data_IF_916153192036
#
_entry.id   IF_916153192036
#
_cell.length_a   1.000
_cell.length_b   1.000
_cell.length_c   1.000
_cell.angle_alpha   90.00
_cell.angle_beta   90.00
_cell.angle_gamma   90.00
#
_symmetry.space_group_name_H-M   'P 1'
#
loop_
_entity.id
_entity.type
_entity.pdbx_description
1 polymer ?
#
# COMPACT_ATOMS: atom_id res chain seq x y z
N UNK A 1 -57.14 68.44 27.76
CA UNK A 1 -56.29 67.18 28.63
C UNK A 1 -56.14 66.04 27.54
N UNK A 2 -54.96 66.22 27.11
CA UNK A 2 -54.60 65.52 26.10
C UNK A 2 -53.62 63.98 26.72
N UNK A 3 -53.39 63.26 26.61
CA UNK A 3 -52.78 62.05 26.71
C UNK A 3 -51.57 61.64 25.59
N UNK A 4 -50.12 61.89 25.49
CA UNK A 4 -49.10 61.74 24.45
C UNK A 4 -49.11 60.39 25.01
N UNK A 5 -49.13 59.50 23.97
CA UNK A 5 -48.72 57.85 24.08
C UNK A 5 -47.97 57.79 23.27
N UNK A 6 -46.56 57.67 24.53
CA UNK A 6 -45.18 57.27 24.05
C UNK A 6 -45.04 56.27 23.29
N UNK A 7 -44.57 55.35 22.27
CA UNK A 7 -44.41 54.21 21.42
C UNK A 7 -43.09 54.11 21.75
N UNK A 8 -42.91 53.00 22.79
CA UNK A 8 -41.11 52.48 22.91
C UNK A 8 -41.32 51.30 21.66
N UNK A 9 -40.09 52.29 20.47
CA UNK A 9 -39.73 51.31 19.60
C UNK A 9 -38.03 50.17 20.14
N UNK A 10 -39.05 49.36 20.63
CA UNK A 10 -37.44 48.41 20.78
C UNK A 10 -36.90 47.82 19.69
N UNK A 11 -35.92 48.23 19.26
CA UNK A 11 -34.66 47.56 18.47
C UNK A 11 -34.06 46.03 18.61
N UNK A 12 -34.46 45.15 18.15
CA UNK A 12 -34.04 43.88 18.04
C UNK A 12 -32.51 43.89 17.72
N UNK A 13 -31.66 43.94 17.81
CA UNK A 13 -30.57 43.93 17.20
C UNK A 13 -30.36 42.31 17.06
N UNK A 14 -31.07 41.82 15.83
CA UNK A 14 -30.70 40.22 15.79
C UNK A 14 -28.64 40.46 15.47
N UNK A 15 -27.99 40.38 16.39
CA UNK A 15 -26.67 39.98 15.97
C UNK A 15 -26.55 38.60 15.42
N UNK A 16 -26.69 38.19 14.12
CA UNK A 16 -26.33 37.19 13.04
C UNK A 16 -25.28 36.38 13.06
N UNK A 17 -24.82 35.53 14.59
CA UNK A 17 -23.91 35.07 14.52
C UNK A 17 -23.55 34.25 13.11
N UNK A 18 -22.61 34.34 12.20
CA UNK A 18 -22.27 33.73 11.00
C UNK A 18 -21.12 33.12 11.74
N UNK A 19 -21.76 32.08 12.09
CA UNK A 19 -21.11 30.40 12.03
C UNK A 19 -20.30 30.50 10.52
N UNK A 20 -19.40 30.85 10.41
CA UNK A 20 -18.26 30.45 9.36
C UNK A 20 -18.23 29.07 9.72
N UNK A 21 -19.38 28.13 8.84
CA UNK A 21 -18.32 26.61 9.14
C UNK A 21 -16.75 26.64 8.01
N UNK A 22 -15.78 26.88 8.59
CA UNK A 22 -14.51 26.68 8.12
C UNK A 22 -14.89 25.29 6.87
N UNK A 23 -14.62 25.81 5.57
CA UNK A 23 -15.12 25.22 4.59
C UNK A 23 -14.32 23.56 4.54
N UNK A 24 -14.24 22.79 5.04
CA UNK A 24 -13.77 21.73 5.39
C UNK A 24 -13.25 20.95 3.93
N UNK A 25 -11.85 21.49 3.35
CA UNK A 25 -11.32 21.26 2.11
C UNK A 25 -11.51 19.20 2.33
N UNK A 26 -11.57 19.01 0.88
CA UNK A 26 -11.51 17.44 0.94
C UNK A 26 -10.83 16.81 -0.11
N UNK A 27 -9.41 16.30 -0.26
CA UNK A 27 -8.54 15.67 -1.67
C UNK A 27 -8.57 14.35 -1.50
N UNK A 28 -9.02 13.35 -2.51
CA UNK A 28 -8.35 12.19 -2.54
C UNK A 28 -7.52 11.65 -3.21
N UNK A 29 -6.20 10.87 -3.00
CA UNK A 29 -5.22 10.54 -3.92
C UNK A 29 -5.22 8.85 -3.63
N UNK A 30 -4.51 8.58 -4.66
CA UNK A 30 -4.39 7.00 -5.00
C UNK A 30 -3.15 6.77 -4.93
N UNK A 31 -2.28 6.18 -3.92
CA UNK A 31 -1.05 6.06 -3.94
C UNK A 31 -0.84 4.21 -4.21
N UNK A 32 -0.02 4.10 -4.87
CA UNK A 32 0.70 2.59 -4.93
C UNK A 32 2.37 2.77 -4.47
N UNK A 33 2.27 1.55 -3.44
CA UNK A 33 3.67 1.48 -2.92
C UNK A 33 4.55 -0.21 -3.82
N UNK A 34 5.81 0.06 -4.23
CA UNK A 34 6.31 -0.76 -4.26
C UNK A 34 7.52 -1.14 -3.02
N UNK A 35 7.70 -1.96 -2.26
CA UNK A 35 8.38 -2.28 -1.40
C UNK A 35 9.03 -3.51 -1.65
N UNK A 36 10.70 -3.32 -1.84
CA UNK A 36 11.91 -4.08 -1.80
C UNK A 36 13.05 -4.02 -1.00
N UNK A 37 12.67 -5.28 -0.25
CA UNK A 37 13.57 -6.01 0.89
C UNK A 37 14.84 -6.62 -0.29
N UNK A 38 16.42 -5.96 -0.19
CA UNK A 38 17.31 -6.89 -0.31
C UNK A 38 18.43 -6.83 0.79
N UNK A 39 18.60 -7.85 1.73
CA UNK A 39 19.74 -7.54 2.58
C UNK A 39 19.91 -9.11 3.12
N UNK A 40 21.03 -9.19 3.59
CA UNK A 40 21.80 -10.65 3.82
C UNK A 40 21.17 -10.47 5.46
N UNK A 41 20.78 -11.70 5.98
CA UNK A 41 20.82 -12.35 7.11
C UNK A 41 21.67 -13.10 7.45
N UNK A 42 21.91 -12.71 9.10
CA UNK A 42 22.75 -13.66 9.88
C UNK A 42 22.43 -14.44 11.40
N UNK A 43 22.52 -15.49 11.28
CA UNK A 43 21.49 -16.12 12.63
C UNK A 43 23.20 -16.68 13.43
N UNK A 44 23.24 -16.26 14.93
CA UNK A 44 24.13 -16.83 15.84
C UNK A 44 25.56 -16.25 14.75
N UNK A 45 25.53 -15.12 14.41
CA UNK A 45 27.38 -14.63 13.34
C UNK A 45 27.40 -15.51 11.69
N UNK A 46 26.41 -16.43 11.87
CA UNK A 46 26.34 -17.55 10.61
C UNK A 46 25.56 -16.75 9.44
N UNK A 47 26.23 -16.61 8.52
CA UNK A 47 25.28 -15.91 6.83
C UNK A 47 24.15 -17.19 6.39
N UNK A 48 22.83 -16.48 6.86
CA UNK A 48 22.16 -17.63 6.35
C UNK A 48 21.56 -17.57 4.52
N UNK A 49 21.45 -16.29 3.91
CA UNK A 49 21.18 -16.18 2.91
C UNK A 49 20.76 -14.45 2.65
N UNK A 50 20.61 -14.40 1.14
CA UNK A 50 19.77 -12.59 0.98
C UNK A 50 18.28 -13.35 0.98
N UNK A 51 17.79 -12.03 1.68
CA UNK A 51 16.26 -12.26 1.85
C UNK A 51 15.81 -10.84 0.91
N UNK A 52 14.94 -11.64 -0.13
CA UNK A 52 14.31 -10.33 -1.26
C UNK A 52 12.92 -10.84 -0.66
N UNK A 53 12.40 -9.87 -0.58
CA UNK A 53 10.63 -10.00 -0.01
C UNK A 53 10.38 -8.55 -1.32
N UNK A 54 9.18 -9.14 -1.82
CA UNK A 54 8.65 -7.44 -2.13
C UNK A 54 7.14 -7.54 -1.88
N UNK A 55 6.68 -6.15 -1.60
CA UNK A 55 5.33 -6.24 -1.29
C UNK A 55 4.61 -4.74 -2.12
N UNK A 56 3.35 -4.78 -2.65
CA UNK A 56 3.08 -4.25 -3.18
C UNK A 56 1.80 -3.23 -2.34
N UNK A 57 1.55 -2.22 -2.04
CA UNK A 57 0.34 -1.58 -1.77
C UNK A 57 -0.25 -0.34 -2.41
N UNK A 58 -1.38 -0.55 -2.57
CA UNK A 58 -2.62 0.26 -2.99
C UNK A 58 -3.45 0.83 -2.24
N UNK A 59 -3.65 1.97 -2.18
CA UNK A 59 -4.04 2.83 -1.03
C UNK A 59 -4.39 4.10 -1.39
N UNK A 60 -5.79 4.75 -0.69
CA UNK A 60 -6.83 5.55 -0.64
C UNK A 60 -5.87 6.41 0.08
N UNK A 61 -5.35 7.86 0.09
CA UNK A 61 -4.97 9.00 0.87
C UNK A 61 -6.31 9.93 1.12
N UNK A 62 -6.97 10.49 2.13
CA UNK A 62 -7.68 11.27 2.09
C UNK A 62 -7.48 11.94 2.87
N UNK A 63 -7.18 13.16 2.35
CA UNK A 63 -6.78 14.71 3.34
C UNK A 63 -7.97 15.52 3.71
N UNK A 64 -7.88 15.82 5.16
CA UNK A 64 -9.09 16.69 5.47
C UNK A 64 -7.74 17.89 5.73
N UNK A 65 -8.32 19.16 5.38
CA UNK A 65 -7.62 20.38 5.55
C UNK A 65 -8.31 21.12 6.50
N UNK A 66 -7.66 21.85 7.76
CA UNK A 66 -8.04 22.35 8.66
C UNK A 66 -7.38 24.13 8.92
N UNK A 67 -7.67 24.95 9.56
CA UNK A 67 -6.72 26.25 9.11
C UNK A 67 -5.37 26.08 9.89
N UNK A 68 -5.11 25.13 10.98
CA UNK A 68 -4.05 24.72 11.29
C UNK A 68 -2.82 23.50 11.74
N UNK A 69 -4.01 22.82 11.26
CA UNK A 69 -3.30 21.13 10.26
C UNK A 69 -4.31 20.38 9.47
N UNK A 70 -3.62 19.36 8.84
CA UNK A 70 -4.18 18.38 8.41
C UNK A 70 -4.78 17.22 8.91
N UNK A 71 -5.23 16.26 8.64
CA UNK A 71 -5.78 15.08 8.96
C UNK A 71 -5.72 14.10 7.70
N UNK A 72 -4.69 13.22 7.61
CA UNK A 72 -4.36 12.01 6.33
C UNK A 72 -4.90 10.85 6.77
N UNK A 73 -6.00 10.30 6.35
CA UNK A 73 -6.36 8.96 6.69
C UNK A 73 -6.31 8.13 5.26
N UNK A 74 -5.26 6.51 5.58
CA UNK A 74 -5.27 6.24 4.56
C UNK A 74 -6.03 4.53 4.77
N UNK A 75 -6.30 4.18 3.76
CA UNK A 75 -7.31 3.21 3.71
C UNK A 75 -6.50 2.35 2.64
N UNK A 76 -6.78 1.18 2.81
CA UNK A 76 -5.84 0.56 1.23
C UNK A 76 -5.69 -1.19 1.30
N UNK A 77 -4.64 -1.75 0.73
CA UNK A 77 -4.86 -3.20 1.22
C UNK A 77 -3.15 -3.37 0.53
N UNK A 78 -2.36 -4.53 1.30
CA UNK A 78 -0.93 -4.60 0.77
C UNK A 78 -1.29 -6.11 0.13
N UNK A 79 -0.25 -6.34 -1.22
CA UNK A 79 -0.43 -7.45 -1.66
C UNK A 79 1.25 -8.22 -1.22
N UNK A 80 0.99 -8.91 -0.32
CA UNK A 80 2.66 -9.43 0.09
C UNK A 80 2.93 -11.01 -0.51
N UNK A 81 4.26 -10.87 -0.82
CA UNK A 81 4.71 -12.33 -1.06
C UNK A 81 6.03 -12.25 -0.41
N UNK A 82 5.77 -13.85 1.22
CA UNK A 82 7.00 -13.58 1.46
C UNK A 82 7.92 -14.27 1.31
N UNK A 83 7.72 -15.05 0.06
CA UNK A 83 8.91 -16.13 -0.99
C UNK A 83 10.24 -15.38 -0.63
N UNK A 84 11.38 -15.64 -0.74
CA UNK A 84 12.79 -15.43 -1.30
C UNK A 84 12.54 -16.08 -2.96
N UNK A 85 12.84 -14.85 -3.87
CA UNK A 85 12.38 -15.09 -5.40
C UNK A 85 13.89 -14.93 -5.81
N UNK A 86 14.05 -16.67 -6.51
CA UNK A 86 15.76 -16.21 -7.32
C UNK A 86 15.30 -16.37 -8.52
N UNK A 87 15.63 -15.65 -9.27
CA UNK A 87 15.92 -15.20 -10.42
C UNK A 87 14.11 -15.53 -11.18
N UNK A 88 13.74 -14.45 -11.08
CA UNK A 88 12.10 -14.44 -11.92
C UNK A 88 12.22 -13.19 -11.99
N UNK A 89 13.10 -13.10 -13.56
CA UNK A 89 12.77 -11.62 -14.46
C UNK A 89 11.37 -12.13 -15.20
N UNK A 90 10.98 -11.58 -15.52
CA UNK A 90 9.32 -11.41 -16.66
C UNK A 90 8.50 -12.09 -15.91
N UNK A 91 8.60 -12.14 -14.80
CA UNK A 91 6.81 -13.33 -14.08
C UNK A 91 6.42 -12.53 -13.67
N UNK A 92 4.96 -12.70 -13.57
CA UNK A 92 4.13 -12.23 -12.75
C UNK A 92 3.74 -12.71 -10.86
N UNK A 93 3.61 -11.29 -10.29
CA UNK A 93 4.11 -11.77 -8.80
C UNK A 93 2.86 -12.67 -8.17
N UNK A 94 3.30 -13.45 -7.73
CA UNK A 94 2.76 -14.39 -6.47
C UNK A 94 2.45 -13.62 -5.50
N UNK A 95 0.77 -13.70 -4.49
CA UNK A 95 0.80 -13.08 -3.40
C UNK A 95 0.19 -14.50 -2.25
N UNK A 96 0.92 -13.84 -1.65
CA UNK A 96 0.97 -15.04 -0.26
C UNK A 96 -0.06 -14.50 0.72
N UNK A 97 -0.40 -13.31 0.30
CA UNK A 97 -1.37 -12.60 1.14
C UNK A 97 -1.84 -11.67 1.12
N UNK A 98 -3.03 -10.82 1.59
CA UNK A 98 -3.82 -9.14 0.88
C UNK A 98 -3.82 -9.40 2.34
N UNK A 99 -3.20 -8.20 2.87
CA UNK A 99 -3.55 -7.54 4.48
C UNK A 99 -4.17 -6.07 4.25
N UNK A 100 -5.28 -5.95 4.97
CA UNK A 100 -5.68 -4.54 4.86
C UNK A 100 -4.74 -3.29 5.74
N UNK A 101 -5.30 -2.04 5.06
CA UNK A 101 -4.58 -1.30 5.49
C UNK A 101 -5.24 -0.07 5.98
N UNK A 102 -5.46 0.32 7.46
CA UNK A 102 -6.04 1.31 7.55
C UNK A 102 -5.24 2.17 8.49
N UNK A 103 -4.85 3.30 8.62
CA UNK A 103 -4.41 4.39 9.70
C UNK A 103 -5.08 6.24 9.71
N UNK A 104 -4.20 6.74 10.13
CA UNK A 104 -4.74 8.01 10.32
C UNK A 104 -3.31 8.58 10.69
N UNK A 105 -2.97 10.01 10.02
CA UNK A 105 -1.94 10.40 10.57
C UNK A 105 -2.61 12.18 10.70
N UNK A 106 -1.89 13.02 11.72
CA UNK A 106 -1.95 14.25 11.93
C UNK A 106 -1.40 15.07 12.09
N UNK A 107 -1.07 16.13 11.47
CA UNK A 107 -0.05 17.04 11.22
C UNK A 107 0.00 17.91 12.33
N UNK A 108 -0.39 18.01 13.07
CA UNK A 108 -0.83 18.82 14.33
C UNK A 108 0.42 18.45 15.47
N UNK A 109 1.47 18.83 15.77
CA UNK A 109 2.30 18.25 16.41
C UNK A 109 2.08 18.34 17.48
N UNK A 110 1.31 18.94 18.33
CA UNK A 110 0.83 18.86 19.74
C UNK A 110 -0.34 18.34 19.95
N UNK A 111 -0.59 17.79 18.84
CA UNK A 111 -1.67 16.66 19.44
C UNK A 111 -1.37 15.31 19.92
N UNK A 112 -0.34 14.61 18.82
CA UNK A 112 -0.15 13.10 18.78
C UNK A 112 1.52 13.37 19.28
N UNK A 113 2.35 13.92 19.88
CA UNK A 113 3.45 13.51 20.26
C UNK A 113 4.05 12.09 20.58
N UNK A 114 2.84 11.28 20.86
CA UNK A 114 3.08 10.01 21.24
C UNK A 114 2.87 8.71 20.61
N UNK A 115 2.10 9.08 19.12
CA UNK A 115 1.35 8.21 18.46
C UNK A 115 0.39 8.54 17.18
N UNK A 116 1.54 9.21 16.11
CA UNK A 116 1.23 9.76 14.78
C UNK A 116 0.11 8.96 14.29
N UNK A 117 0.29 7.53 14.80
CA UNK A 117 -1.30 6.90 14.27
C UNK A 117 -2.21 5.88 15.25
N UNK A 118 -3.10 6.49 14.97
CA UNK A 118 -4.02 6.94 16.08
C UNK A 118 -4.89 5.62 15.44
N UNK A 119 -4.87 5.10 15.06
CA UNK A 119 -5.82 3.51 14.09
C UNK A 119 -4.21 2.63 13.27
N UNK A 120 -3.37 2.12 13.44
CA UNK A 120 -3.26 1.08 13.14
C UNK A 120 -3.73 -0.35 13.23
N UNK A 121 -4.43 -0.73 12.27
CA UNK A 121 -4.84 -1.85 11.97
C UNK A 121 -3.66 -3.12 11.30
N UNK A 122 -2.72 -3.08 11.81
CA UNK A 122 -1.64 -3.96 11.72
C UNK A 122 -2.18 -5.32 12.38
N UNK A 123 -2.25 -6.27 11.01
CA UNK A 123 -2.67 -7.80 11.71
C UNK A 123 -1.15 -7.90 12.36
N UNK A 124 -1.39 -8.46 13.28
CA UNK A 124 -0.31 -9.51 14.31
C UNK A 124 0.53 -10.13 13.31
N UNK A 125 0.44 -10.26 12.06
CA UNK A 125 1.16 -11.35 11.15
C UNK A 125 2.05 -10.17 10.31
N UNK A 126 1.69 -9.46 9.89
CA UNK A 126 1.88 -8.23 8.47
C UNK A 126 3.74 -8.43 8.80
N UNK A 127 4.01 -7.84 9.55
CA UNK A 127 5.63 -8.04 9.55
C UNK A 127 6.53 -6.46 8.65
N UNK A 128 5.34 -6.08 7.66
CA UNK A 128 5.87 -5.03 6.98
C UNK A 128 5.66 -3.96 7.45
N UNK A 129 6.91 -2.72 7.87
CA UNK A 129 5.81 -1.71 8.20
C UNK A 129 5.30 -0.86 7.05
N UNK A 130 3.69 -1.01 7.36
CA UNK A 130 2.73 -0.16 6.10
C UNK A 130 3.15 1.05 6.42
N UNK A 131 3.63 1.73 5.13
CA UNK A 131 4.31 3.18 4.95
C UNK A 131 4.83 3.48 6.25
N UNK A 132 6.31 3.74 5.76
CA UNK A 132 6.80 3.83 7.29
C UNK A 132 6.40 5.08 7.01
N UNK A 133 6.52 5.34 8.35
CA UNK A 133 6.18 6.58 9.06
C UNK A 133 7.27 7.48 9.34
N UNK A 134 7.83 7.92 8.40
CA UNK A 134 8.80 8.85 8.66
C UNK A 134 7.73 10.41 9.15
N UNK A 135 8.09 10.97 10.03
CA UNK A 135 7.60 12.38 9.97
C UNK A 135 7.51 12.63 9.08
N UNK A 136 7.54 13.05 7.76
CA UNK A 136 7.46 12.93 6.33
C UNK A 136 8.34 14.46 6.31
N UNK A 137 7.72 15.20 6.49
CA UNK A 137 8.16 16.74 6.70
C UNK A 137 7.83 17.86 7.62
N UNK A 138 9.08 18.62 7.83
CA UNK A 138 9.07 19.73 8.95
C UNK A 138 7.64 20.25 8.70
N UNK A 139 7.37 20.90 9.72
CA UNK A 139 5.65 22.19 10.00
C UNK A 139 6.47 23.09 8.60
N UNK A 140 7.12 23.69 7.84
CA UNK A 140 7.53 23.84 6.44
C UNK A 140 7.15 22.98 5.52
N UNK A 141 6.58 23.60 4.59
CA UNK A 141 6.18 22.59 2.70
C UNK A 141 8.20 22.61 3.18
N UNK A 142 8.25 21.64 1.94
CA UNK A 142 9.50 21.18 1.05
C UNK A 142 10.10 22.00 0.36
N UNK A 143 9.14 22.78 -0.63
CA UNK A 143 9.90 23.86 -1.29
C UNK A 143 10.10 25.18 -0.71
N UNK A 144 9.68 25.48 0.74
CA UNK A 144 10.18 26.26 1.67
C UNK A 144 11.70 26.01 2.34
N UNK A 145 12.27 24.68 2.51
CA UNK A 145 13.31 24.41 3.16
C UNK A 145 14.88 25.01 2.67
N UNK A 146 15.34 25.20 3.38
CA UNK A 146 16.75 25.86 2.51
C UNK A 146 17.96 24.72 3.08
N UNK A 147 18.76 24.11 1.60
CA UNK A 147 20.00 23.32 1.93
C UNK A 147 20.76 23.52 3.14
N UNK A 148 20.94 22.28 4.23
CA UNK A 148 21.47 22.07 5.31
C UNK A 148 20.67 22.19 6.46
N UNK A 149 19.19 22.73 6.25
CA UNK A 149 18.31 22.61 7.38
C UNK A 149 17.69 21.34 7.71
N UNK A 150 17.66 21.21 8.93
CA UNK A 150 17.39 20.23 10.03
C UNK A 150 16.80 20.13 10.68
N UNK A 151 16.03 18.77 11.00
CA UNK A 151 14.66 19.02 11.74
C UNK A 151 14.81 17.05 12.62
N UNK A 152 13.94 17.18 13.47
CA UNK A 152 13.60 16.18 14.28
C UNK A 152 12.80 15.70 13.86
N UNK A 153 12.28 14.22 13.97
CA UNK A 153 10.68 13.23 14.60
C UNK A 153 10.89 11.70 14.62
N UNK A 154 9.99 11.72 15.77
CA UNK A 154 9.53 10.36 16.29
C UNK A 154 8.33 10.08 15.26
N UNK A 155 9.18 8.68 15.33
CA UNK A 155 8.28 7.33 14.32
C UNK A 155 8.62 6.32 15.14
N UNK A 156 8.01 5.33 14.56
CA UNK A 156 7.49 3.59 15.21
C UNK A 156 8.10 3.07 13.94
N UNK A 157 8.70 2.19 14.03
CA UNK A 157 9.58 1.39 12.42
C UNK A 157 9.08 0.07 13.31
N UNK A 158 8.07 -1.01 12.48
CA UNK A 158 8.12 -2.44 12.56
C UNK A 158 8.96 -3.12 12.05
N UNK A 159 9.28 -4.23 12.65
CA UNK A 159 10.61 -5.18 12.39
C UNK A 159 9.92 -6.81 12.33
N UNK A 160 10.75 -7.65 11.65
CA UNK A 160 9.57 -8.83 11.95
C UNK A 160 11.33 -10.11 11.61
N UNK A 161 12.47 -9.78 12.76
CA UNK A 161 13.54 -10.47 12.62
C UNK A 161 13.87 -12.43 12.50
N UNK A 162 12.25 -12.14 12.89
CA UNK A 162 12.70 -14.24 12.73
C UNK A 162 10.90 -14.24 11.97
N UNK A 163 10.75 -15.47 10.94
CA UNK A 163 9.53 -15.18 9.84
C UNK A 163 8.25 -16.00 11.08
N UNK A 164 8.53 -17.03 11.84
CA UNK A 164 7.96 -17.67 13.08
C UNK A 164 7.14 -16.77 14.19
N UNK A 165 7.80 -15.34 13.93
CA UNK A 165 7.49 -14.63 15.23
C UNK A 165 6.51 -13.30 14.99
N UNK A 166 5.72 -12.75 15.75
CA UNK A 166 5.80 -11.69 15.26
C UNK A 166 5.48 -10.34 14.87
N UNK A 167 5.50 -9.20 14.60
CA UNK A 167 6.14 -8.10 14.15
C UNK A 167 6.21 -7.08 15.58
N UNK A 168 7.64 -6.70 15.58
CA UNK A 168 8.05 -6.05 16.83
C UNK A 168 7.66 -3.94 16.55
N UNK A 169 7.00 -3.19 17.43
CA UNK A 169 7.18 -2.44 17.35
C UNK A 169 8.35 -1.89 17.93
N UNK A 170 9.27 -0.63 17.06
CA UNK A 170 10.40 0.20 17.93
C UNK A 170 10.33 1.30 17.61
N UNK A 171 10.05 1.86 18.70
CA UNK A 171 9.69 3.45 18.69
C UNK A 171 11.46 4.04 18.12
N UNK A 172 11.37 4.98 17.23
CA UNK A 172 12.57 5.64 16.69
C UNK A 172 12.67 7.24 16.71
N UNK A 173 13.88 7.69 17.15
CA UNK A 173 14.37 9.30 16.99
C UNK A 173 14.82 9.37 15.59
N UNK A 174 14.34 10.26 14.25
CA UNK A 174 14.83 10.18 13.01
C UNK A 174 15.33 12.04 13.15
N UNK A 175 16.93 11.76 12.44
CA UNK A 175 17.18 13.25 12.31
C UNK A 175 17.48 13.08 10.73
N UNK A 176 16.87 14.62 10.89
CA UNK A 176 16.36 14.70 9.16
C UNK A 176 17.32 16.11 8.49
N UNK A 177 18.28 15.77 7.15
CA UNK A 177 18.40 16.76 6.91
C UNK A 177 18.40 17.39 5.62
N UNK A 178 17.73 18.32 4.73
CA UNK A 178 17.40 18.81 3.53
C UNK A 178 18.34 19.15 3.01
N UNK A 179 18.81 17.98 1.61
CA UNK A 179 20.28 18.04 1.14
C UNK A 179 20.36 19.31 -0.25
N UNK A 180 18.94 20.25 -0.61
CA UNK A 180 18.74 21.02 -1.77
C UNK A 180 17.70 19.90 -2.92
N UNK A 181 17.65 20.62 -3.84
CA UNK A 181 17.36 19.53 -5.01
C UNK A 181 18.65 19.06 -5.76
N UNK A 182 17.48 18.43 -6.69
CA UNK A 182 18.90 17.21 -7.14
C UNK A 182 18.23 16.42 -8.92
N UNK A 183 19.16 15.55 -9.26
CA UNK A 183 18.57 14.95 -10.55
C UNK A 183 18.08 13.69 -10.01
N UNK A 184 17.11 13.20 -10.00
CA UNK A 184 17.15 11.25 -9.72
C UNK A 184 16.49 11.12 -11.08
N UNK A 185 16.85 10.06 -11.99
CA UNK A 185 16.44 9.75 -12.64
C UNK A 185 16.20 10.40 -13.95
N UNK A 186 16.48 11.47 -14.04
CA UNK A 186 16.19 12.36 -15.24
C UNK A 186 15.31 13.61 -14.56
N UNK A 187 14.65 13.35 -13.41
CA UNK A 187 13.78 14.28 -12.81
C UNK A 187 14.03 14.95 -11.67
N UNK A 188 14.04 16.42 -11.99
CA UNK A 188 13.91 17.20 -10.73
C UNK A 188 13.50 16.81 -9.08
N UNK A 189 13.95 16.66 -8.20
CA UNK A 189 14.05 16.09 -6.78
C UNK A 189 14.33 17.61 -5.84
N UNK A 190 13.45 17.09 -4.79
CA UNK A 190 13.98 17.27 -3.50
C UNK A 190 14.58 16.20 -2.85
N UNK A 191 15.70 16.54 -2.62
CA UNK A 191 16.40 15.14 -1.47
C UNK A 191 16.51 15.24 -0.47
N UNK A 192 16.00 14.80 0.92
CA UNK A 192 16.00 14.51 2.13
C UNK A 192 17.54 13.42 2.58
N UNK A 193 18.02 13.73 3.38
CA UNK A 193 18.47 12.47 4.19
C UNK A 193 17.81 12.22 5.62
N UNK A 194 17.97 11.27 5.82
CA UNK A 194 17.21 11.12 7.43
C UNK A 194 18.24 9.88 8.18
N UNK A 195 18.79 10.01 9.31
CA UNK A 195 19.20 9.19 9.80
C UNK A 195 18.52 8.58 11.55
N UNK A 196 18.67 7.49 11.73
CA UNK A 196 17.67 7.10 12.91
C UNK A 196 18.83 5.95 13.15
N UNK A 197 18.66 5.78 15.19
CA UNK A 197 18.84 4.83 15.39
C UNK A 197 17.67 3.49 15.94
N UNK A 198 18.07 2.23 15.75
CA UNK A 198 17.27 0.93 16.26
C UNK A 198 17.48 0.91 17.33
N UNK A 199 16.76 1.12 18.69
CA UNK A 199 17.28 0.58 19.52
C UNK A 199 15.96 -0.02 20.63
N UNK A 200 15.87 -1.22 21.50
CA UNK A 200 15.17 -1.42 21.70
C UNK A 200 15.37 -2.07 23.33
N UNK A 201 15.17 -1.80 24.22
CA UNK A 201 15.62 -2.93 25.78
C UNK A 201 13.75 -3.66 25.89
N UNK A 202 14.21 -4.84 26.83
CA UNK A 202 13.00 -5.45 27.24
C UNK A 202 11.88 -4.59 27.91
N UNK A 203 11.98 -2.97 28.47
CA UNK A 203 11.52 -2.32 29.22
C UNK A 203 9.92 -2.03 28.17
N UNK A 204 10.31 -1.59 26.93
CA UNK A 204 9.95 -0.83 25.98
C UNK A 204 8.47 -1.83 25.28
N UNK A 205 8.26 -2.80 26.15
CA UNK A 205 7.06 -3.77 25.31
C UNK A 205 6.74 -3.74 23.92
N UNK A 206 7.73 -4.52 23.59
CA UNK A 206 7.49 -4.19 21.67
C UNK A 206 6.85 -5.74 21.19
N UNK A 207 6.16 -5.94 22.02
CA UNK A 207 4.78 -6.93 21.58
C UNK A 207 5.93 -8.73 21.44
N UNK A 208 7.21 -8.71 21.27
CA UNK A 208 7.82 -10.24 21.25
C UNK A 208 8.72 -10.45 22.81
N UNK A 209 7.92 -11.15 23.10
CA UNK A 209 7.97 -11.26 24.53
C UNK A 209 9.76 -12.33 24.81
N UNK A 210 10.63 -12.76 24.04
CA UNK A 210 11.59 -13.50 24.13
C UNK A 210 12.50 -12.75 23.16
N UNK A 211 12.48 -11.35 22.88
CA UNK A 211 13.27 -10.44 22.00
C UNK A 211 13.91 -9.48 23.81
N UNK A 212 15.00 -9.88 23.89
CA UNK A 212 15.66 -8.53 24.83
C UNK A 212 16.03 -7.08 24.10
N UNK A 213 16.28 -7.09 23.28
CA UNK A 213 17.32 -5.95 22.74
C UNK A 213 17.44 -5.80 21.70
N UNK A 214 17.14 -4.95 20.76
CA UNK A 214 17.86 -4.52 18.92
C UNK A 214 19.04 -3.56 19.52
N UNK A 215 19.61 -3.17 18.17
CA UNK A 215 21.04 -2.54 17.93
C UNK A 215 20.92 -1.87 16.74
N UNK A 216 21.23 -1.07 16.10
CA UNK A 216 21.94 -0.68 15.05
C UNK A 216 21.24 0.77 14.25
N UNK A 217 21.25 1.13 13.11
CA UNK A 217 21.02 2.28 12.55
C UNK A 217 20.53 1.86 11.34
N UNK A 218 19.72 2.90 10.70
CA UNK A 218 19.20 2.72 9.45
C UNK A 218 19.50 4.54 8.90
N UNK A 219 19.95 4.89 7.43
CA UNK A 219 20.03 6.06 6.99
C UNK A 219 19.15 5.86 5.47
N UNK A 220 18.62 7.00 5.62
CA UNK A 220 17.11 7.04 4.41
C UNK A 220 17.68 7.69 3.54
N UNK A 221 17.70 7.66 2.34
CA UNK A 221 17.78 8.65 1.32
C UNK A 221 16.60 9.22 0.17
N UNK A 222 15.78 9.89 1.06
CA UNK A 222 14.33 9.97 0.57
C UNK A 222 13.95 11.25 -0.46
N UNK A 223 13.56 11.09 -1.89
CA UNK A 223 13.01 11.83 -3.14
C UNK A 223 12.09 12.25 -3.25
N UNK A 224 11.40 13.26 -3.04
CA UNK A 224 10.45 14.12 -4.01
C UNK A 224 10.72 14.86 -4.96
N UNK A 225 9.29 14.67 -5.55
CA UNK A 225 9.13 15.60 -7.39
C UNK A 225 9.16 17.18 -6.82
N UNK A 226 9.81 17.64 -7.06
CA UNK A 226 10.17 19.00 -7.15
C UNK A 226 9.14 20.01 -7.99
N UNK A 227 8.28 19.14 -8.68
CA UNK A 227 7.14 20.07 -9.08
C UNK A 227 5.41 20.10 -8.17
N UNK A 228 5.45 18.65 -7.47
CA UNK A 228 4.03 18.14 -7.37
C UNK A 228 4.98 17.91 -5.50
N UNK A 229 5.63 18.47 -5.55
CA UNK A 229 6.17 17.75 -3.64
C UNK A 229 5.54 16.38 -3.37
N UNK A 230 5.13 15.18 -4.19
CA UNK A 230 4.89 13.94 -4.01
C UNK A 230 6.36 13.49 -3.54
N UNK A 231 6.21 11.77 -2.84
CA UNK A 231 7.35 11.13 -2.44
C UNK A 231 7.42 10.49 -3.54
N UNK A 232 8.61 10.37 -4.02
CA UNK A 232 8.72 9.27 -5.22
C UNK A 232 9.79 7.88 -4.82
N UNK A 233 10.33 8.50 -4.06
CA UNK A 233 11.17 6.88 -4.04
C UNK A 233 11.86 7.26 -2.52
N UNK A 234 12.47 6.09 -1.50
CA UNK A 234 13.01 5.91 -0.40
C UNK A 234 13.75 4.87 -0.30
N UNK A 235 15.27 5.01 -0.54
CA UNK A 235 16.41 4.09 -0.16
C UNK A 235 16.42 3.97 1.15
N UNK A 236 16.49 2.71 2.05
CA UNK A 236 17.12 2.68 3.28
C UNK A 236 18.01 1.63 3.25
N UNK A 237 19.47 2.32 3.82
CA UNK A 237 20.32 1.15 4.16
C UNK A 237 20.13 0.74 5.64
N UNK A 238 20.32 -0.54 5.93
CA UNK A 238 19.99 -1.14 7.10
C UNK A 238 21.39 -1.71 7.76
N UNK A 239 21.17 -1.69 9.27
CA UNK A 239 22.10 -2.59 9.86
C UNK A 239 21.61 -2.88 10.98
N UNK A 240 20.98 -3.70 11.46
CA UNK A 240 20.46 -3.78 12.31
C UNK A 240 20.36 -5.68 12.89
N UNK A 241 20.71 -5.49 14.43
CA UNK A 241 21.01 -6.96 15.05
C UNK A 241 19.66 -6.70 16.21
N UNK A 242 19.37 -7.57 16.41
CA UNK A 242 18.15 -8.41 17.48
C UNK A 242 18.98 -9.45 18.12
N UNK A 243 18.57 -9.59 19.62
CA UNK A 243 19.03 -10.05 20.87
C UNK A 243 17.88 -10.88 21.63
N UNK A 244 18.29 -12.28 21.67
CA UNK A 244 17.08 -12.92 22.09
C UNK A 244 17.04 -13.79 23.69
N UNK A 245 16.57 -13.89 24.54
CA UNK A 245 16.54 -14.47 25.85
C UNK A 245 17.61 -15.82 25.42
N UNK A 246 17.05 -16.85 25.06
CA UNK A 246 17.80 -18.09 24.08
C UNK A 246 19.29 -17.60 23.90
N UNK A 247 19.76 -16.32 24.03
CA UNK A 247 21.27 -16.33 23.71
C UNK A 247 21.52 -16.02 21.73
N UNK A 248 20.24 -16.64 21.26
CA UNK A 248 19.87 -16.06 20.29
C UNK A 248 20.03 -15.10 19.23
N UNK A 249 20.99 -14.40 18.12
CA UNK A 249 20.72 -13.23 17.37
C UNK A 249 20.25 -13.61 16.15
N UNK A 250 19.88 -12.40 15.47
CA UNK A 250 19.83 -12.19 13.75
C UNK A 250 19.91 -10.86 13.94
N UNK A 251 20.76 -11.16 12.82
CA UNK A 251 21.02 -9.37 12.34
C UNK A 251 20.84 -9.73 10.61
N UNK A 252 20.47 -8.27 10.20
CA UNK A 252 20.00 -7.86 9.06
C UNK A 252 21.07 -6.80 8.49
N UNK A 253 21.40 -7.15 6.76
CA UNK A 253 22.51 -5.49 6.39
C UNK A 253 22.05 -5.55 5.05
N UNK A 254 21.52 -4.52 4.74
CA UNK A 254 21.54 -4.44 3.01
C UNK A 254 20.44 -2.86 2.79
N UNK A 255 19.72 -3.18 2.04
CA UNK A 255 18.65 -2.29 1.84
C UNK A 255 17.18 -2.40 1.70
N UNK A 256 16.40 -1.34 1.99
CA UNK A 256 15.18 -1.44 1.69
C UNK A 256 14.77 -0.03 0.92
N UNK A 257 13.44 -0.67 -0.13
CA UNK A 257 13.70 0.65 -1.49
C UNK A 257 12.35 0.36 -1.53
N UNK A 258 11.60 1.91 -1.55
CA UNK A 258 10.36 2.18 -1.66
C UNK A 258 10.19 2.91 -2.51
N UNK A 259 9.12 2.34 -3.68
CA UNK A 259 8.56 3.51 -4.80
C UNK A 259 7.31 3.85 -5.00
N UNK A 260 6.76 4.91 -4.83
CA UNK A 260 5.76 4.93 -4.72
C UNK A 260 4.98 5.98 -6.10
N UNK A 261 4.08 6.12 -6.46
CA UNK A 261 3.20 6.23 -7.54
C UNK A 261 2.13 6.85 -7.13
N UNK A 262 1.68 7.75 -7.72
CA UNK A 262 -0.01 8.56 -7.58
C UNK A 262 -0.56 8.69 -8.77
N UNK A 263 -1.90 8.70 -8.38
CA UNK A 263 -2.91 8.77 -9.33
C UNK A 263 -4.21 9.11 -8.63
N UNK A 264 -4.61 10.34 -9.28
CA UNK A 264 -6.01 11.03 -8.57
C UNK A 264 -5.36 12.39 -8.53
N UNK A 265 -7.12 13.28 -8.16
CA UNK A 265 -7.00 14.74 -8.10
C UNK A 265 -6.20 15.42 -6.49
N UNK A 266 -5.27 15.38 -6.59
CA UNK A 266 -3.86 16.71 -5.85
C UNK A 266 -4.69 18.03 -6.46
N UNK A 267 -4.95 18.92 -5.35
CA UNK A 267 -5.11 20.41 -6.08
C UNK A 267 -3.45 20.41 -6.43
N UNK A 268 -2.14 20.33 -6.67
CA UNK A 268 -1.54 20.67 -7.25
C UNK A 268 -1.62 20.81 -9.04
N UNK A 269 -1.08 21.87 -9.49
CA UNK A 269 -1.34 22.08 -10.95
C UNK A 269 -1.27 21.03 -11.75
N UNK A 270 -0.56 20.39 -11.71
CA UNK A 270 -0.44 19.04 -12.25
C UNK A 270 -1.20 17.71 -12.11
N UNK A 271 -2.36 17.92 -11.70
CA UNK A 271 -3.39 16.64 -11.69
C UNK A 271 -2.61 15.57 -12.99
N UNK A 272 -2.38 14.71 -13.16
CA UNK A 272 -1.69 13.57 -14.08
C UNK A 272 -3.51 13.40 -14.39
N UNK A 273 -3.95 14.11 -15.55
CA UNK A 273 -4.98 13.40 -15.60
C UNK A 273 -5.54 12.44 -15.53
N UNK A 274 -6.15 12.09 -14.26
CA UNK A 274 -7.02 10.59 -14.17
C UNK A 274 -6.88 9.80 -16.02
N UNK A 275 -6.36 9.12 -16.04
CA UNK A 275 -6.52 8.40 -17.09
C UNK A 275 -8.14 7.84 -16.54
N UNK A 276 -9.35 8.31 -17.10
CA UNK A 276 -10.13 7.80 -17.21
C UNK A 276 -10.18 6.80 -17.51
N UNK A 277 -10.23 5.59 -16.99
CA UNK A 277 -10.47 4.27 -17.53
C UNK A 277 -11.79 4.08 -18.44
N UNK A 278 -11.46 4.41 -19.61
CA UNK A 278 -12.75 4.50 -20.79
C UNK A 278 -13.39 3.40 -20.22
N UNK A 279 -15.00 4.21 -20.05
CA UNK A 279 -15.63 2.84 -19.73
C UNK A 279 -15.71 1.47 -20.16
N UNK A 280 -15.17 0.59 -19.66
CA UNK A 280 -14.89 -0.57 -19.78
C UNK A 280 -16.42 -1.34 -19.94
N UNK A 281 -16.62 -1.35 -21.27
CA UNK A 281 -17.99 -2.29 -21.06
C UNK A 281 -18.06 -3.59 -21.44
N UNK A 282 -19.27 -4.31 -20.61
CA UNK A 282 -19.29 -5.96 -20.72
C UNK A 282 -19.48 -6.49 -21.47
N UNK A 283 -18.12 -7.35 -22.10
CA UNK A 283 -18.33 -8.28 -23.20
C UNK A 283 -18.82 -9.75 -23.34
N UNK A 284 -19.00 -10.17 -24.45
CA UNK A 284 -19.47 -11.47 -24.00
C UNK A 284 -18.06 -12.47 -22.96
N UNK A 285 -17.34 -11.99 -23.08
CA UNK A 285 -15.83 -12.64 -22.77
C UNK A 285 -15.77 -12.42 -21.50
N UNK A 286 -16.59 -11.25 -20.87
CA UNK A 286 -16.32 -10.72 -19.30
C UNK A 286 -17.41 -9.97 -18.35
N UNK A 287 -17.70 -9.64 -17.33
CA UNK A 287 -18.58 -8.97 -16.64
C UNK A 287 -17.65 -7.70 -16.50
N UNK A 288 -17.90 -6.70 -15.93
CA UNK A 288 -17.62 -5.70 -15.36
C UNK A 288 -18.09 -5.15 -14.23
N UNK A 289 -17.35 -5.10 -13.24
CA UNK A 289 -18.39 -4.51 -11.70
C UNK A 289 -17.13 -3.70 -11.43
N UNK A 290 -17.67 -2.39 -10.83
CA UNK A 290 -16.79 -1.36 -9.88
C UNK A 290 -16.78 -1.53 -8.47
N UNK A 291 -15.44 -1.72 -7.89
CA UNK A 291 -15.24 -1.50 -6.38
C UNK A 291 -14.22 -0.84 -5.74
N UNK A 292 -14.05 -0.39 -4.79
CA UNK A 292 -13.26 0.21 -4.02
C UNK A 292 -11.87 0.05 -4.41
N UNK A 293 -11.64 -1.19 -5.28
CA UNK A 293 -10.21 -1.50 -5.44
C UNK A 293 -9.74 -0.87 -6.67
N UNK A 294 -11.10 -0.52 -7.56
CA UNK A 294 -11.11 -0.09 -8.98
C UNK A 294 -11.73 -1.03 -9.95
N UNK A 295 -12.02 -1.22 -10.98
CA UNK A 295 -12.46 -1.83 -12.07
C UNK A 295 -12.35 -3.55 -11.78
N UNK A 296 -12.94 -4.32 -11.71
CA UNK A 296 -13.35 -5.72 -11.73
C UNK A 296 -13.56 -6.67 -12.80
N UNK A 297 -12.74 -7.33 -13.95
CA UNK A 297 -13.19 -8.06 -15.18
C UNK A 297 -13.90 -9.27 -14.48
N UNK A 298 -14.88 -9.89 -14.36
CA UNK A 298 -14.95 -11.06 -13.98
C UNK A 298 -15.37 -12.06 -15.65
N UNK A 299 -14.09 -12.85 -15.69
CA UNK A 299 -13.73 -13.90 -17.68
C UNK A 299 -14.87 -14.62 -17.25
N UNK A 300 -15.41 -14.48 -18.23
CA UNK A 300 -16.79 -15.41 -18.50
C UNK A 300 -16.68 -16.64 -19.60
N UNK A 301 -16.72 -18.33 -19.10
CA UNK A 301 -16.72 -18.91 -20.16
C UNK A 301 -15.17 -19.20 -20.61
N UNK A 302 -14.63 -19.19 -19.35
CA UNK A 302 -13.19 -19.00 -19.54
C UNK A 302 -12.48 -20.50 -19.22
N UNK A 303 -12.67 -22.05 -20.09
CA UNK A 303 -12.14 -22.99 -19.81
C UNK A 303 -10.62 -23.44 -19.97
N UNK A 304 -11.13 -24.60 -18.31
CA UNK A 304 -9.58 -25.35 -18.24
C UNK A 304 -9.76 -26.57 -18.43
N UNK A 305 -8.56 -27.13 -18.58
CA UNK A 305 -9.08 -28.60 -18.84
C UNK A 305 -9.65 -28.73 -17.25
N UNK A 306 -9.85 -30.49 -17.25
CA UNK A 306 -10.91 -31.04 -15.74
C UNK A 306 -9.42 -31.05 -15.14
N UNK A 307 -10.17 -30.52 -13.91
CA UNK A 307 -9.00 -30.30 -12.56
C UNK A 307 -7.44 -30.04 -12.94
N UNK A 308 -7.52 -29.47 -13.80
CA UNK A 308 -6.12 -28.88 -13.91
C UNK A 308 -5.52 -27.15 -14.65
N UNK A 309 -4.97 -26.56 -14.76
CA UNK A 309 -4.81 -24.90 -14.82
C UNK A 309 -4.37 -25.01 -16.33
N UNK A 310 -4.48 -25.87 -17.31
CA UNK A 310 -4.10 -25.67 -18.74
C UNK A 310 -5.39 -25.40 -19.43
N UNK A 311 -5.34 -24.19 -19.77
CA UNK A 311 -6.13 -23.51 -20.93
C UNK A 311 -6.46 -24.50 -22.29
N UNK A 312 -7.46 -24.67 -22.47
CA UNK A 312 -8.20 -25.43 -23.27
C UNK A 312 -8.15 -24.53 -24.92
N UNK A 313 -7.64 -25.01 -26.19
CA UNK A 313 -7.58 -24.34 -27.01
C UNK A 313 -8.40 -23.55 -27.66
N UNK A 314 -8.27 -22.42 -28.17
CA UNK A 314 -9.11 -21.06 -28.45
C UNK A 314 -8.96 -20.07 -27.47
N UNK A 315 -8.87 -20.21 -26.23
CA UNK A 315 -9.22 -19.43 -25.48
C UNK A 315 -8.42 -18.14 -25.36
N UNK A 316 -7.22 -18.15 -26.26
CA UNK A 316 -6.26 -17.56 -26.51
C UNK A 316 -6.76 -16.00 -26.98
N UNK A 317 -7.60 -16.34 -27.70
CA UNK A 317 -8.71 -15.04 -28.67
C UNK A 317 -9.01 -13.90 -27.72
N UNK A 318 -9.58 -14.89 -26.38
CA UNK A 318 -10.79 -14.04 -25.42
C UNK A 318 -9.66 -13.47 -24.44
N UNK A 319 -8.21 -13.66 -23.98
CA UNK A 319 -7.23 -13.33 -23.21
C UNK A 319 -6.66 -12.03 -24.55
N UNK A 320 -6.69 -12.13 -25.64
CA UNK A 320 -5.98 -11.16 -26.38
C UNK A 320 -6.72 -9.72 -26.16
N UNK A 321 -8.27 -9.84 -26.17
CA UNK A 321 -9.08 -8.83 -25.92
C UNK A 321 -9.00 -8.29 -24.40
N UNK A 322 -8.69 -9.30 -24.02
CA UNK A 322 -8.94 -8.42 -22.36
C UNK A 322 -7.57 -8.07 -22.24
N UNK A 323 -6.17 -9.01 -22.79
CA UNK A 323 -5.07 -8.00 -22.79
C UNK A 323 -5.12 -5.99 -23.55
N UNK A 324 -6.05 -6.08 -24.31
CA UNK A 324 -6.28 -4.89 -24.74
C UNK A 324 -6.93 -3.85 -24.32
N UNK A 325 -7.98 -4.14 -23.24
CA UNK A 325 -8.42 -3.47 -22.47
C UNK A 325 -7.70 -3.11 -21.30
N UNK A 326 -7.25 -4.32 -20.82
CA UNK A 326 -5.63 -3.87 -19.60
C UNK A 326 -4.61 -3.01 -20.35
N UNK A 327 -4.17 -2.73 -21.63
CA UNK A 327 -3.28 -1.77 -21.92
C UNK A 327 -3.99 -0.54 -22.28
N UNK A 328 -5.24 -0.72 -22.55
CA UNK A 328 -6.04 0.72 -22.56
C UNK A 328 -6.35 1.48 -21.48
N UNK A 329 -6.50 0.36 -20.56
CA UNK A 329 -6.68 1.27 -19.05
C UNK A 329 -5.46 2.22 -18.67
N UNK A 330 -4.47 2.34 -18.68
CA UNK A 330 -3.51 2.42 -17.83
C UNK A 330 -3.11 2.30 -16.64
N UNK A 331 -3.47 1.38 -16.25
CA UNK A 331 -3.45 0.98 -14.46
C UNK A 331 -2.10 0.75 -14.36
N UNK A 332 -1.55 1.12 -13.17
CA UNK A 332 -0.25 0.94 -12.99
C UNK A 332 -0.29 -0.81 -12.67
N UNK A 333 -1.11 -1.38 -12.01
CA UNK A 333 -1.53 -2.42 -11.51
C UNK A 333 -2.45 -3.10 -11.44
N UNK A 334 -2.42 -4.77 -12.24
CA UNK A 334 -3.49 -5.82 -12.27
C UNK A 334 -3.41 -7.30 -11.23
N UNK A 335 -4.64 -7.37 -10.25
CA UNK A 335 -4.52 -8.12 -9.44
C UNK A 335 -5.74 -9.43 -9.92
N UNK A 336 -4.88 -10.60 -10.31
CA UNK A 336 -5.71 -11.55 -11.09
C UNK A 336 -6.34 -12.68 -9.99
N UNK A 337 -7.09 -13.00 -9.64
CA UNK A 337 -7.85 -14.20 -8.64
C UNK A 337 -7.92 -14.82 -9.33
N UNK A 338 -7.76 -16.13 -8.73
CA UNK A 338 -8.60 -17.54 -9.45
C UNK A 338 -9.21 -17.97 -8.33
N UNK A 339 -10.61 -18.36 -8.69
CA UNK A 339 -12.03 -19.08 -7.69
C UNK A 339 -12.38 -20.13 -8.23
N UNK A 340 -12.05 -21.41 -7.02
CA UNK A 340 -12.86 -22.63 -7.33
C UNK A 340 -14.35 -22.75 -7.07
N UNK A 341 -15.33 -23.57 -7.00
CA UNK A 341 -16.36 -24.42 -6.43
C UNK A 341 -15.63 -24.87 -4.83
N UNK A 342 -16.72 -25.22 -3.68
CA UNK A 342 -16.29 -25.39 -2.42
C UNK A 342 -16.87 -26.84 -2.78
N UNK A 343 -15.71 -27.58 -3.34
CA UNK A 343 -15.64 -29.03 -3.24
C UNK A 343 -14.32 -29.45 -3.01
N UNK A 344 -14.55 -30.49 -2.40
CA UNK A 344 -13.19 -30.94 -2.37
C UNK A 344 -12.24 -30.61 -0.95
N UNK A 345 -11.04 -31.22 -0.95
CA UNK A 345 -9.96 -30.35 0.45
C UNK A 345 -9.56 -28.69 0.09
N UNK A 346 -9.94 -27.76 1.14
CA UNK A 346 -9.57 -26.77 0.93
C UNK A 346 -8.08 -26.36 0.28
N UNK A 347 -6.67 -26.93 0.28
CA UNK A 347 -5.58 -27.06 0.10
C UNK A 347 -5.42 -27.05 -1.51
N UNK A 348 -6.36 -28.35 -1.97
CA UNK A 348 -6.08 -28.15 -3.27
C UNK A 348 -7.09 -27.39 -4.02
N UNK A 349 -8.04 -26.64 -3.99
CA UNK A 349 -8.75 -25.62 -4.27
C UNK A 349 -8.49 -24.95 -4.07
N UNK A 350 -7.34 -24.28 -3.25
CA UNK A 350 -6.35 -23.12 -3.06
C UNK A 350 -5.13 -23.58 -3.89
N UNK A 351 -4.33 -24.38 -4.40
CA UNK A 351 -3.64 -24.82 -5.21
C UNK A 351 -4.05 -24.45 -6.59
N UNK A 352 -5.14 -25.61 -6.99
CA UNK A 352 -5.59 -25.17 -8.42
C UNK A 352 -6.03 -23.51 -8.69
N UNK A 353 -6.94 -23.07 -7.75
CA UNK A 353 -6.97 -21.78 -7.69
C UNK A 353 -5.32 -20.60 -8.09
N UNK A 354 -4.93 -21.13 -7.36
CA UNK A 354 -3.67 -20.12 -7.32
C UNK A 354 -2.88 -20.35 -9.15
N UNK A 355 -3.10 -21.82 -9.36
CA UNK A 355 -2.40 -22.05 -10.81
C UNK A 355 -3.00 -21.71 -11.80
N UNK A 356 -4.68 -21.27 -11.89
CA UNK A 356 -5.17 -20.95 -12.17
C UNK A 356 -5.07 -19.51 -12.75
N UNK A 357 -5.05 -18.96 -12.13
CA UNK A 357 -4.68 -17.39 -12.11
C UNK A 357 -2.89 -16.93 -12.08
N UNK A 358 -2.11 -18.22 -11.81
CA UNK A 358 -1.01 -17.73 -12.51
C UNK A 358 -0.71 -17.87 -13.94
N UNK A 359 -1.74 -18.94 -14.58
CA UNK A 359 -1.64 -19.28 -16.35
C UNK A 359 -2.01 -18.15 -16.72
N UNK A 360 -3.08 -17.70 -16.56
CA UNK A 360 -3.66 -16.25 -17.34
C UNK A 360 -2.73 -15.13 -16.72
N UNK A 361 -2.34 -14.84 -15.70
CA UNK A 361 -1.33 -14.01 -15.64
C UNK A 361 0.11 -14.08 -16.58
N UNK A 362 0.33 -15.15 -16.92
CA UNK A 362 1.76 -15.74 -17.63
C UNK A 362 1.16 -15.33 -19.60
N UNK A 363 -0.08 -15.83 -19.42
CA UNK A 363 -0.89 -15.53 -21.02
C UNK A 363 -1.28 -14.01 -21.27
N UNK A 364 -1.31 -13.12 -20.29
CA UNK A 364 -1.42 -11.67 -20.70
C UNK A 364 0.11 -11.02 -20.54
N UNK A 365 1.17 -11.85 -20.12
CA UNK A 365 2.39 -11.01 -20.48
C UNK A 365 2.86 -11.45 -21.55
N UNK A 366 2.46 -12.21 -22.17
CA UNK A 366 2.74 -13.06 -23.59
C UNK A 366 2.29 -12.32 -24.36
N UNK A 367 1.02 -11.78 -24.41
CA UNK A 367 0.52 -10.86 -24.77
C UNK A 367 1.01 -9.12 -24.50
N UNK A 368 2.12 -9.03 -23.83
CA UNK A 368 2.37 -7.79 -24.05
C UNK A 368 2.31 -6.86 -22.50
N UNK A 369 1.51 -7.79 -21.63
CA UNK A 369 1.27 -6.22 -20.32
C UNK A 369 2.59 -6.82 -19.53
N UNK A 370 2.93 -6.03 -18.83
CA UNK A 370 4.35 -6.13 -17.99
C UNK A 370 3.99 -6.57 -17.10
N UNK A 371 4.96 -7.84 -16.99
CA UNK A 371 5.33 -8.43 -15.68
C UNK A 371 4.99 -7.77 -14.32
N UNK A 372 5.80 -6.64 -14.38
CA UNK A 372 5.67 -6.12 -12.91
C UNK A 372 4.10 -5.53 -12.76
N UNK A 373 3.35 -5.25 -13.50
CA UNK A 373 2.01 -4.76 -13.59
C UNK A 373 1.28 -5.86 -13.24
N UNK A 374 1.39 -7.43 -13.31
CA UNK A 374 0.74 -8.66 -13.09
C UNK A 374 1.24 -8.99 -11.35
N UNK A 375 -0.20 -9.27 -10.97
CA UNK A 375 -0.14 -9.65 -9.11
C UNK A 375 -1.14 -11.19 -9.46
N UNK A 376 -1.03 -11.89 -8.69
CA UNK A 376 -2.05 -13.20 -9.15
C UNK A 376 -2.23 -14.30 -7.46
N UNK A 377 -3.11 -14.52 -7.34
CA UNK A 377 -3.60 -15.07 -5.97
C UNK A 377 -4.76 -16.61 -6.17
N UNK A 378 -4.53 -17.11 -5.68
CA UNK A 378 -5.54 -17.97 -5.22
C UNK A 378 -6.77 -17.84 -4.21
N UNK A 379 -7.81 -17.97 -4.30
CA UNK A 379 -8.55 -17.80 -3.08
C UNK A 379 -9.72 -18.86 -2.85
N UNK A 380 -9.60 -20.28 -3.59
CA UNK A 380 -10.17 -21.61 -3.86
C UNK A 380 -11.81 -21.22 -3.71
N UNK A 381 -12.65 -22.20 -2.77
CA UNK A 381 -13.61 -22.35 -2.70
C UNK A 381 -14.15 -20.56 -1.68
N UNK A 382 -13.45 -20.04 -1.26
CA UNK A 382 -13.82 -19.31 0.14
C UNK A 382 -14.87 -17.74 -0.26
N UNK A 383 -14.81 -17.52 -1.92
CA UNK A 383 -15.62 -16.27 -2.45
C UNK A 383 -16.52 -16.75 -2.85
N UNK A 384 -17.56 -17.54 -2.65
CA UNK A 384 -18.54 -18.29 -4.02
C UNK A 384 -19.39 -16.53 -4.30
N UNK A 385 -19.80 -16.79 -5.67
CA UNK A 385 -20.82 -15.55 -6.12
C UNK A 385 -22.29 -16.51 -6.73
N UNK A 386 -22.01 -18.04 -6.18
CA UNK A 386 -23.47 -18.58 -6.65
C UNK A 386 -23.34 -20.06 -5.62
N UNK A 387 -24.51 -20.23 -5.55
CA UNK A 387 -24.53 -21.70 -4.06
C UNK A 387 -23.56 -22.85 -5.31
N UNK A 388 -23.51 -23.19 -4.27
CA UNK A 388 -22.07 -24.68 -4.21
C UNK A 388 -23.02 -26.12 -4.63
N UNK A 389 -24.19 -26.11 -4.04
CA UNK A 389 -25.36 -27.03 -4.26
C UNK A 389 -26.13 -27.27 -5.42
N UNK A 390 -25.90 -26.53 -6.35
CA UNK A 390 -26.48 -26.93 -7.80
C UNK A 390 -24.67 -26.68 -8.88
N UNK A 391 -24.76 -27.28 -9.95
CA UNK A 391 -23.74 -27.48 -10.79
C UNK A 391 -23.73 -25.82 -11.66
N UNK A 392 -24.65 -25.67 -11.33
CA UNK A 392 -24.88 -24.03 -12.70
C UNK A 392 -23.95 -23.37 -11.48
N UNK A 393 -24.53 -23.25 -10.37
CA UNK A 393 -23.85 -22.03 -9.03
C UNK A 393 -22.19 -22.43 -8.95
N UNK A 394 -21.95 -23.57 -9.03
CA UNK A 394 -20.64 -24.37 -8.89
C UNK A 394 -20.01 -23.88 -10.17
N UNK A 395 -20.65 -23.90 -11.44
CA UNK A 395 -19.73 -23.01 -12.41
C UNK A 395 -19.32 -21.99 -12.43
N UNK A 396 -20.39 -21.21 -11.59
CA UNK A 396 -20.12 -19.68 -11.75
C UNK A 396 -19.19 -19.43 -10.62
N UNK A 397 -18.90 -20.68 -9.52
CA UNK A 397 -17.51 -20.15 -8.64
C UNK A 397 -16.36 -20.83 -9.55
N UNK A 398 -16.34 -21.42 -10.26
CA UNK A 398 -14.96 -21.72 -11.15
C UNK A 398 -15.01 -20.70 -11.82
N UNK A 399 -14.03 -19.45 -11.81
CA UNK A 399 -13.69 -18.27 -12.53
C UNK A 399 -12.48 -17.43 -12.33
N UNK A 400 -12.12 -16.93 -13.02
CA UNK A 400 -11.04 -15.90 -12.71
C UNK A 400 -11.30 -14.55 -13.12
N UNK A 401 -10.88 -13.58 -11.54
CA UNK A 401 -11.50 -12.14 -11.72
C UNK A 401 -10.12 -11.37 -12.02
N UNK A 402 -9.91 -10.21 -12.86
CA UNK A 402 -8.79 -9.40 -12.53
C UNK A 402 -9.34 -7.94 -12.24
N UNK A 403 -8.62 -7.17 -11.36
CA UNK A 403 -9.08 -6.03 -10.55
C UNK A 403 -8.07 -5.22 -11.27
N UNK A 404 -8.54 -4.42 -12.13
CA UNK A 404 -7.41 -3.51 -12.46
C UNK A 404 -7.74 -2.00 -11.39
N UNK A 405 -6.35 -1.84 -11.10
CA UNK A 405 -6.00 -1.33 -10.00
C UNK A 405 -6.38 -0.08 -10.05
N UNK A 406 -7.09 1.29 -9.92
CA UNK A 406 -7.26 2.51 -9.90
C UNK A 406 -7.28 3.78 -9.17
#
# INVERSE_FOLDING_TARGET
MTVKKAVFICVFFFVLHQIIFAQVERFENRITVTEKSDYSTYINGKYIGLTYNEARFYIIETETVYADHSIFNYEGEAFVLRKTRKNMENTAFPIDAVLPIAFTLNTNPAIDYDNPYQRENFTKDSGYPLFRSFPVLPVKKIDELVTGETWEGRATVSVKPKPDKNSIRIPIFAEFEYRGKTIYNGISVHYVQAVFALRYNKTDNAGDTDMIKSEGSRKADIYYDAETNQLLFIREKIEEEFFYKDGGTVKNRGFLLHFYSYSGGGTGINSIKRAEVTSILPSENFDVTKTKRGTVLKLKNLNFAADKAELLAGEEKKLAEIAAVLKASKAPLFFIEGHTADVGKNEDQQQLSLQRAQTIAQELIKLGIKAEQCMYAGAGGTKPIASNDTEEGRAKNRRVEITIME
#
